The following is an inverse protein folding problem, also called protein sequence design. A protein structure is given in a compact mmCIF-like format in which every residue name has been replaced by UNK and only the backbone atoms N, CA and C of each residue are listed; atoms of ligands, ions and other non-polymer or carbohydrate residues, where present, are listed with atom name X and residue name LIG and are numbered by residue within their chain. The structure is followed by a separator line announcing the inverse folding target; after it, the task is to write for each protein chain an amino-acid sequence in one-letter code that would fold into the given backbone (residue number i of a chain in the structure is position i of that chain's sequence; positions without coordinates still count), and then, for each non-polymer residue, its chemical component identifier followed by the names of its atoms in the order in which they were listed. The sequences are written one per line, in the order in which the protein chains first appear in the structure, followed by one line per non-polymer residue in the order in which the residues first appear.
data_IF_981306525615
#
_entry.id   IF_981306525615
#
_cell.length_a   1.000
_cell.length_b   1.000
_cell.length_c   1.000
_cell.angle_alpha   90.00
_cell.angle_beta   90.00
_cell.angle_gamma   90.00
#
_symmetry.space_group_name_H-M   'P 1'
#
loop_
_entity.id
_entity.type
_entity.pdbx_description
1 polymer ?
#
# COMPACT_ATOMS: atom_id res chain seq x y z
N UNK A 1 14.93 -6.66 -22.09
CA UNK A 1 14.90 -6.13 -20.74
C UNK A 1 15.71 -6.84 -19.95
N UNK A 2 16.20 -5.74 -18.65
CA UNK A 2 17.06 -6.66 -17.61
C UNK A 2 15.60 -7.09 -16.71
N UNK A 3 16.74 -8.38 -15.70
CA UNK A 3 15.80 -9.09 -15.34
C UNK A 3 15.37 -8.16 -14.02
N UNK A 4 13.89 -8.11 -13.75
CA UNK A 4 13.22 -7.83 -12.65
C UNK A 4 14.00 -7.93 -11.14
N UNK A 5 14.08 -6.99 -10.67
CA UNK A 5 14.76 -6.71 -9.16
C UNK A 5 14.19 -7.83 -7.89
N UNK A 6 14.50 -8.33 -7.01
CA UNK A 6 13.91 -8.84 -6.12
C UNK A 6 12.59 -7.93 -5.49
N UNK A 7 12.76 -6.45 -5.10
CA UNK A 7 12.13 -5.84 -4.85
C UNK A 7 11.43 -5.16 -5.90
N UNK A 8 11.51 -5.34 -6.87
CA UNK A 8 10.10 -5.46 -8.02
C UNK A 8 9.27 -6.38 -7.79
N UNK A 9 9.67 -7.61 -8.04
CA UNK A 9 8.80 -9.11 -7.85
C UNK A 9 8.28 -8.83 -6.65
N UNK A 10 8.89 -8.40 -5.72
CA UNK A 10 7.76 -8.27 -4.24
C UNK A 10 6.85 -7.38 -4.42
N UNK A 11 6.93 -6.04 -4.91
CA UNK A 11 6.16 -5.03 -5.21
C UNK A 11 4.92 -5.49 -6.03
N UNK A 12 5.05 -6.06 -7.44
CA UNK A 12 4.24 -6.54 -7.94
C UNK A 12 3.30 -7.86 -7.49
N UNK A 13 3.78 -8.67 -6.53
CA UNK A 13 3.65 -10.05 -5.78
C UNK A 13 2.26 -8.91 -4.56
N UNK A 14 2.78 -8.15 -3.69
CA UNK A 14 1.97 -7.24 -3.41
C UNK A 14 1.26 -6.63 -3.94
N UNK A 15 1.08 -6.03 -5.20
CA UNK A 15 0.06 -5.30 -6.00
C UNK A 15 -1.12 -6.69 -6.18
N UNK A 16 -0.45 -7.13 -6.55
CA UNK A 16 -1.73 -8.46 -6.68
C UNK A 16 -2.29 -8.89 -5.63
N UNK A 17 -1.85 -9.27 -4.37
CA UNK A 17 -2.07 -9.72 -3.23
C UNK A 17 -3.22 -8.17 -2.43
N UNK A 18 -3.20 -7.49 -3.40
CA UNK A 18 -4.22 -5.80 -2.40
C UNK A 18 -5.54 -6.06 -3.46
N UNK A 19 -5.11 -5.90 -4.89
CA UNK A 19 -5.92 -6.38 -6.15
C UNK A 19 -6.83 -7.73 -6.14
N UNK A 20 -6.49 -8.28 -5.17
CA UNK A 20 -7.13 -9.72 -4.75
C UNK A 20 -7.87 -9.42 -3.72
N UNK A 21 -8.12 -8.72 -3.09
CA UNK A 21 -8.67 -8.43 -1.57
C UNK A 21 -10.00 -7.46 -2.53
N UNK A 22 -9.61 -6.47 -3.47
CA UNK A 22 -10.93 -6.04 -4.32
C UNK A 22 -12.02 -6.55 -4.78
N UNK A 23 -11.49 -7.97 -5.16
CA UNK A 23 -12.06 -9.82 -5.58
C UNK A 23 -13.02 -10.35 -4.67
N UNK A 24 -12.29 -10.50 -3.12
CA UNK A 24 -12.90 -11.60 -2.66
C UNK A 24 -13.48 -11.60 -1.27
N UNK A 25 -13.35 -9.85 -1.02
CA UNK A 25 -13.80 -9.48 0.56
C UNK A 25 -14.73 -8.24 0.03
N UNK A 26 -16.15 -8.17 0.47
CA UNK A 26 -16.93 -6.76 0.40
C UNK A 26 -17.01 -6.12 0.94
N UNK A 27 -16.94 -4.72 -0.17
CA UNK A 27 -17.27 -3.60 0.24
C UNK A 27 -16.00 -3.28 1.60
N UNK A 28 -16.52 -2.43 2.32
CA UNK A 28 -15.34 -1.42 3.65
C UNK A 28 -14.47 -2.36 4.30
N UNK A 29 -14.80 -3.54 4.42
CA UNK A 29 -13.48 -4.66 4.60
C UNK A 29 -12.46 -5.03 4.01
N UNK A 30 -12.68 -4.87 2.62
CA UNK A 30 -11.97 -4.90 1.49
C UNK A 30 -10.13 -3.55 1.70
N UNK A 31 -11.09 -2.40 1.92
CA UNK A 31 -9.67 -1.27 2.43
C UNK A 31 -9.54 -1.31 3.29
N UNK A 32 -10.16 -1.99 4.81
CA UNK A 32 -9.20 -2.39 6.14
C UNK A 32 -8.24 -3.26 5.72
N UNK A 33 -8.69 -3.98 4.93
CA UNK A 33 -7.66 -5.30 4.37
C UNK A 33 -5.92 -5.06 4.11
N UNK A 34 -6.11 -3.92 2.86
CA UNK A 34 -5.80 -3.50 2.03
C UNK A 34 -4.53 -2.59 2.82
N UNK A 35 -4.87 -1.69 3.76
CA UNK A 35 -4.27 -1.08 5.04
C UNK A 35 -3.40 -2.14 5.31
N UNK A 36 -3.94 -2.93 6.15
CA UNK A 36 -3.05 -3.62 6.62
C UNK A 36 -1.97 -4.57 5.89
N UNK A 37 -2.13 -5.04 4.72
CA UNK A 37 -1.91 -5.58 3.87
C UNK A 37 -0.47 -4.76 4.11
N UNK A 38 -0.86 -3.94 3.55
CA UNK A 38 0.63 -2.72 2.89
C UNK A 38 1.37 -2.42 4.68
N UNK A 39 0.63 -1.94 5.46
CA UNK A 39 1.64 -1.36 6.52
C UNK A 39 2.07 -2.82 7.16
N UNK A 40 1.75 -3.92 7.01
CA UNK A 40 2.60 -5.39 7.21
C UNK A 40 4.00 -5.63 6.59
N UNK A 41 4.01 -5.05 4.72
CA UNK A 41 4.68 -5.24 3.74
C UNK A 41 5.85 -4.15 4.39
N UNK A 42 5.17 -2.98 4.76
CA UNK A 42 6.43 -1.68 4.87
C UNK A 42 6.74 -2.00 6.10
N UNK A 43 5.74 -1.90 7.36
CA UNK A 43 6.80 -1.32 8.84
C UNK A 43 7.37 -2.77 9.72
N UNK A 44 7.68 -2.22 10.18
CA UNK A 44 9.14 -3.16 10.89
C UNK A 44 8.66 -4.11 11.19
N UNK A 45 9.07 -5.66 11.43
CA UNK A 45 10.96 -5.57 10.61
C UNK A 45 10.54 -5.94 9.20
N UNK A 46 9.72 -5.77 8.68
CA UNK A 46 9.58 -6.37 7.16
C UNK A 46 11.01 -5.34 6.01
N UNK A 47 11.20 -6.74 5.33
CA UNK A 47 12.35 -5.94 4.73
C UNK A 47 12.19 -5.36 3.47
N UNK A 48 10.80 -5.37 2.99
CA UNK A 48 11.04 -4.62 1.76
C UNK A 48 11.39 -2.94 1.56
N UNK A 49 10.47 -2.20 2.65
CA UNK A 49 11.57 -0.93 2.23
C UNK A 49 12.30 -0.79 2.02
N UNK A 50 13.83 -1.46 2.38
CA UNK A 50 15.31 -1.60 2.76
C UNK A 50 15.53 -2.39 0.83
N UNK A 51 14.84 -3.08 0.93
CA UNK A 51 14.87 -3.73 -0.32
C UNK A 51 14.94 -2.79 -1.71
N UNK A 52 13.68 -1.68 -1.58
CA UNK A 52 13.17 -0.57 -2.84
C UNK A 52 13.79 0.17 -3.03
N UNK A 53 14.77 0.71 -1.32
CA UNK A 53 15.67 1.72 -1.66
C UNK A 53 17.00 1.40 -1.77
N UNK A 54 17.26 0.20 -2.03
CA UNK A 54 18.56 -0.09 -2.15
C UNK A 54 18.48 -0.59 -3.38
N UNK A 55 17.27 -1.13 -4.33
CA UNK A 55 16.82 -1.50 -5.80
C UNK A 55 16.62 0.14 -6.64
N UNK A 56 16.07 1.27 -5.75
CA UNK A 56 15.66 2.84 -6.49
C UNK A 56 17.37 3.39 -6.41
N UNK A 57 18.33 3.24 -5.14
CA UNK A 57 19.64 3.37 -5.29
C UNK A 57 20.49 3.20 -6.44
N UNK A 58 20.50 1.46 -7.07
CA UNK A 58 21.18 1.10 -7.43
C UNK A 58 20.50 1.58 -9.33
N UNK A 59 19.55 1.52 -9.46
CA UNK A 59 18.92 2.05 -10.69
C UNK A 59 19.32 3.33 -10.77
N UNK A 60 19.90 4.33 -10.22
CA UNK A 60 19.55 5.81 -10.41
C UNK A 60 20.39 5.90 -11.94
N UNK A 61 21.17 5.23 -12.58
CA UNK A 61 21.76 5.39 -13.81
C UNK A 61 21.29 5.10 -14.95
N UNK A 62 20.42 4.10 -14.79
CA UNK A 62 19.91 3.09 -15.55
C UNK A 62 18.09 3.57 -15.77
N UNK A 63 17.76 4.32 -16.98
CA UNK A 63 16.42 4.92 -17.00
C UNK A 63 15.21 3.83 -17.09
N UNK A 64 15.74 2.26 -17.75
CA UNK A 64 15.17 0.93 -17.55
C UNK A 64 14.67 0.55 -16.54
N UNK A 65 15.59 0.65 -15.71
CA UNK A 65 15.44 -0.05 -14.10
C UNK A 65 14.75 0.80 -13.33
N UNK A 66 15.24 2.18 -13.61
CA UNK A 66 13.85 3.38 -12.49
C UNK A 66 12.84 3.34 -13.30
N UNK A 67 12.47 3.05 -14.36
CA UNK A 67 11.04 2.40 -14.91
C UNK A 67 10.24 1.81 -14.41
N UNK A 68 10.90 0.50 -14.01
CA UNK A 68 10.51 -0.81 -13.94
C UNK A 68 10.07 -0.68 -12.43
N UNK A 69 11.26 -0.30 -11.55
CA UNK A 69 10.86 -0.10 -10.10
C UNK A 69 9.57 0.84 -9.94
N UNK A 70 9.66 2.22 -10.61
CA UNK A 70 8.53 2.97 -10.82
C UNK A 70 7.53 2.66 -10.77
N UNK A 71 7.20 1.64 -12.01
CA UNK A 71 6.00 1.16 -12.60
C UNK A 71 5.68 -0.49 -11.29
N UNK A 72 6.61 -0.98 -11.07
CA UNK A 72 6.48 -2.07 -9.68
C UNK A 72 5.24 -1.35 -8.51
N UNK A 73 5.42 -0.52 -8.09
CA UNK A 73 5.16 0.53 -6.58
C UNK A 73 4.26 0.73 -7.12
N UNK A 74 3.49 1.38 -8.81
CA UNK A 74 2.50 2.41 -9.16
C UNK A 74 1.38 1.06 -9.65
N UNK A 75 1.97 -0.58 -9.66
CA UNK A 75 0.84 -1.23 -9.79
C UNK A 75 0.24 -1.85 -8.32
N UNK A 76 1.07 -1.12 -7.23
CA UNK A 76 0.21 -1.35 -5.98
C UNK A 76 -0.49 -0.31 -5.80
N UNK A 77 -0.09 0.78 -5.86
CA UNK A 77 -0.98 1.97 -5.87
C UNK A 77 -2.88 1.70 -7.07
N UNK A 78 -2.47 1.77 -8.64
CA UNK A 78 -3.58 0.78 -8.78
C UNK A 78 -4.13 -0.34 -8.18
N UNK A 79 -3.72 -1.18 -7.80
CA UNK A 79 -4.44 -2.68 -6.91
C UNK A 79 -5.49 -1.87 -5.42
N UNK A 80 -4.30 -0.75 -5.15
CA UNK A 80 -5.23 -0.07 -4.15
C UNK A 80 -6.42 0.65 -4.92
N UNK A 81 -6.16 1.36 -5.78
CA UNK A 81 -7.17 2.38 -6.09
C UNK A 81 -8.80 1.44 -6.20
N UNK A 82 -8.33 0.07 -7.25
CA UNK A 82 -9.37 -0.49 -7.46
C UNK A 82 -10.05 -1.40 -6.33
N UNK A 83 -9.74 -1.27 -4.99
CA UNK A 83 -10.02 -1.29 -3.87
C UNK A 83 -11.06 -0.31 -3.62
N UNK A 84 -10.70 0.98 -3.48
CA UNK A 84 -11.26 2.12 -3.22
C UNK A 84 -12.48 2.37 -3.98
N UNK A 85 -12.65 2.40 -5.32
CA UNK A 85 -13.47 2.51 -5.86
C UNK A 85 -14.92 1.34 -5.82
N UNK A 86 -14.27 0.58 -5.30
CA UNK A 86 -15.11 -0.70 -5.65
C UNK A 86 -15.73 -0.49 -3.51
N UNK A 87 -15.16 0.22 -3.00
CA UNK A 87 -15.97 0.31 -2.01
C UNK A 87 -16.98 1.07 -1.52
N UNK A 88 -18.30 0.79 -1.11
CA UNK A 88 -19.67 1.49 -1.08
C UNK A 88 -19.38 3.30 -0.73
N UNK A 89 -19.97 3.81 -1.28
CA UNK A 89 -19.80 5.18 -0.56
C UNK A 89 -20.62 6.03 0.40
N UNK A 90 -21.64 5.08 1.09
CA UNK A 90 -21.95 5.63 2.19
C UNK A 90 -20.82 5.76 3.58
N UNK A 91 -19.78 4.87 3.53
CA UNK A 91 -19.05 4.71 4.15
C UNK A 91 -17.61 5.85 3.84
N UNK A 92 -17.94 7.24 3.53
CA UNK A 92 -16.90 7.99 3.44
C UNK A 92 -16.09 7.92 4.06
N UNK A 93 -14.58 7.67 3.87
CA UNK A 93 -13.30 8.33 4.27
C UNK A 93 -13.21 10.17 4.70
N UNK A 94 -13.18 10.12 6.06
CA UNK A 94 -13.09 11.62 6.35
C UNK A 94 -12.38 12.52 5.45
N UNK A 95 -11.76 11.68 4.19
CA UNK A 95 -11.29 12.86 3.61
C UNK A 95 -12.40 12.75 2.18
N UNK A 96 -12.24 13.82 1.59
CA UNK A 96 -13.22 14.43 0.28
C UNK A 96 -12.24 13.97 -0.87
N UNK A 97 -12.01 13.36 -1.80
CA UNK A 97 -10.82 13.06 -2.69
C UNK A 97 -11.51 12.06 -3.93
N UNK A 98 -10.64 12.28 -4.62
CA UNK A 98 -11.32 10.82 -5.69
C UNK A 98 -10.42 9.41 -5.57
N UNK A 99 -10.59 8.69 -6.09
CA UNK A 99 -10.25 7.30 -5.67
C UNK A 99 -9.00 7.05 -5.99
N UNK A 100 -7.84 7.53 -7.07
CA UNK A 100 -6.65 7.87 -7.32
C UNK A 100 -5.98 8.69 -6.38
N UNK A 101 -6.22 9.42 -5.94
CA UNK A 101 -5.73 10.56 -5.12
C UNK A 101 -5.74 9.55 -3.10
N UNK A 102 -6.73 9.01 -2.78
CA UNK A 102 -7.00 8.45 -1.67
C UNK A 102 -5.93 7.02 -1.54
N UNK A 103 -6.13 6.52 -2.89
CA UNK A 103 -5.23 5.29 -3.20
C UNK A 103 -3.43 5.83 -2.54
N UNK A 104 -3.26 7.09 -3.32
CA UNK A 104 -1.92 7.60 -3.30
C UNK A 104 -1.55 7.71 -1.65
N UNK A 105 -2.53 8.62 -0.79
CA UNK A 105 -2.22 9.50 -0.15
C UNK A 105 -2.34 7.95 0.80
N UNK A 106 -3.03 6.57 0.77
CA UNK A 106 -2.88 5.50 1.78
C UNK A 106 -1.69 5.06 1.59
N UNK A 107 -1.08 4.56 0.30
CA UNK A 107 0.11 4.49 0.08
C UNK A 107 1.20 4.82 0.41
N UNK A 108 1.12 6.24 0.74
CA UNK A 108 2.55 7.14 1.14
C UNK A 108 2.25 6.81 2.92
N UNK A 109 0.95 6.94 3.35
CA UNK A 109 1.17 6.50 4.57
C UNK A 109 1.63 5.57 5.16
N UNK A 110 1.34 4.11 4.59
CA UNK A 110 1.62 2.91 5.10
C UNK A 110 3.12 2.60 4.73
N UNK A 111 3.60 3.54 3.63
CA UNK A 111 5.45 3.35 2.99
C UNK A 111 5.91 4.13 4.26
N UNK A 112 5.24 5.66 5.12
CA UNK A 112 6.20 5.97 5.73
C UNK A 112 6.01 5.50 6.95
N UNK A 113 5.12 3.94 7.57
CA UNK A 113 5.37 3.33 8.61
C UNK A 113 6.69 2.97 8.66
N UNK A 114 7.49 2.48 7.81
CA UNK A 114 8.87 1.96 7.89
C UNK A 114 9.80 2.94 8.72
N UNK A 115 9.51 4.28 8.88
CA UNK A 115 10.09 5.31 9.52
C UNK A 115 9.30 5.01 11.47
N UNK A 116 8.91 4.06 11.26
CA UNK A 116 8.19 4.53 13.16
C UNK A 116 8.97 3.25 13.62
N UNK A 117 8.76 3.86 15.05
CA UNK A 117 9.48 2.94 15.87
C UNK A 117 8.48 1.40 15.95
N UNK A 118 8.81 0.49 16.10
CA UNK A 118 8.31 -0.80 16.38
C UNK A 118 6.63 -0.87 17.22
N UNK A 119 6.97 0.16 18.07
CA UNK A 119 5.70 -0.01 18.94
C UNK A 119 4.80 1.45 18.47
N UNK A 120 4.98 2.38 17.64
CA UNK A 120 4.19 2.78 17.10
C UNK A 120 3.36 2.50 16.12
N UNK A 121 3.52 1.41 15.30
CA UNK A 121 3.07 0.90 14.43
C UNK A 121 1.87 0.48 14.73
N UNK A 122 1.05 -0.09 15.92
CA UNK A 122 0.03 -0.02 15.79
C UNK A 122 -0.95 0.73 16.00
N UNK A 123 -0.15 1.94 16.07
CA UNK A 123 -1.19 3.02 16.80
C UNK A 123 -1.36 3.74 15.16
N UNK A 124 -0.18 3.83 14.36
CA UNK A 124 -0.24 4.57 12.73
C UNK A 124 -1.44 4.15 12.02
N UNK A 125 -1.61 2.12 11.84
CA UNK A 125 -2.07 1.38 11.43
C UNK A 125 -3.67 1.60 11.59
N UNK A 126 -3.87 1.99 13.14
CA UNK A 126 -5.05 2.57 13.48
C UNK A 126 -5.49 3.86 12.99
N UNK A 127 -4.98 5.35 13.42
CA UNK A 127 -5.18 6.07 12.51
C UNK A 127 -5.34 6.55 10.90
N UNK A 128 -4.64 5.45 10.59
CA UNK A 128 -5.13 5.03 8.78
C UNK A 128 -6.47 4.23 9.04
N UNK A 129 -7.04 3.37 9.46
CA UNK A 129 -8.18 2.94 9.55
C UNK A 129 -9.20 3.84 9.96
N UNK A 130 -9.22 4.40 11.46
CA UNK A 130 -9.92 5.27 11.29
C UNK A 130 -10.39 6.45 10.51
N UNK A 131 -8.81 6.85 10.00
CA UNK A 131 -9.43 7.90 8.76
C UNK A 131 -10.61 7.49 7.62
N UNK A 132 -9.94 6.28 7.32
CA UNK A 132 -11.11 5.46 6.35
C UNK A 132 -12.42 5.05 6.76
N UNK A 133 -12.91 5.15 7.86
CA UNK A 133 -13.99 4.96 8.19
C UNK A 133 -14.36 3.98 9.12
N UNK A 134 -12.85 3.24 9.46
CA UNK A 134 -13.03 1.57 9.60
C UNK A 134 -13.64 1.71 10.96
N UNK A 135 -14.37 1.19 11.60
CA UNK A 135 -14.67 0.71 12.84
C UNK A 135 -14.28 -0.29 13.64
N UNK A 136 -13.40 -0.08 14.77
CA UNK A 136 -13.05 -1.70 15.16
C UNK A 136 -14.29 -2.35 15.62
N UNK A 137 -14.48 -3.67 15.61
CA UNK A 137 -15.56 -4.34 16.47
C UNK A 137 -15.61 -3.85 18.03
N UNK A 138 -16.16 -3.32 18.17
CA UNK A 138 -16.31 -3.35 20.19
C UNK A 138 -16.63 -4.54 20.41
N UNK A 139 -15.35 -5.18 20.96
CA UNK A 139 -15.12 -6.71 21.79
C UNK A 139 -16.02 -5.90 23.54
#
# INVERSE_FOLDING_TARGET
MPRPTGAELRLLKLAQEVAGLARNAGGTHALAAAVQRLAAAFGPPASLPGEVFQAWVRSRSDKNATLALAWAREQVRLGLQDVVERTPKPTRPRIDTDAATLAWLLLAACEAIAQEPPSAVADRVRAILDLIGHVPATG
#
